data_IF_486299239314
#
_entry.id   IF_486299239314
#
_cell.length_a   1.000
_cell.length_b   1.000
_cell.length_c   1.000
_cell.angle_alpha   90.00
_cell.angle_beta   90.00
_cell.angle_gamma   90.00
#
_symmetry.space_group_name_H-M   'P 1'
#
loop_
_entity.id
_entity.type
_entity.pdbx_description
1 polymer ?
#
# COMPACT_ATOMS: atom_id res chain seq x y z
N UNK A 1 4.83 9.23 19.84
CA UNK A 1 4.85 7.69 18.86
C UNK A 1 3.06 7.08 19.11
N UNK A 2 2.66 7.63 17.70
CA UNK A 2 0.98 7.01 17.88
C UNK A 2 1.09 6.24 16.60
N UNK A 3 0.99 4.88 16.95
CA UNK A 3 0.51 3.89 15.55
C UNK A 3 -0.35 3.86 15.35
N UNK A 4 -1.20 3.92 14.17
CA UNK A 4 -2.60 3.43 13.25
C UNK A 4 -1.96 2.32 12.75
N UNK A 5 -3.19 0.96 13.50
CA UNK A 5 -3.40 0.05 12.88
C UNK A 5 -3.86 0.42 11.25
N UNK A 6 -3.53 -0.76 10.46
CA UNK A 6 -4.39 -0.42 9.08
C UNK A 6 -5.98 -0.59 9.83
N UNK A 7 -7.00 -0.45 9.07
CA UNK A 7 -8.46 -0.55 9.35
C UNK A 7 -8.42 -1.77 8.91
N UNK A 8 -8.89 -2.73 10.10
CA UNK A 8 -8.35 -3.75 11.04
C UNK A 8 -8.63 -4.46 9.77
N UNK A 9 -7.61 -5.16 9.25
CA UNK A 9 -7.72 -6.43 8.35
C UNK A 9 -8.13 -7.51 9.40
N UNK A 10 -9.29 -8.57 9.60
CA UNK A 10 -9.96 -9.28 10.62
C UNK A 10 -8.49 -10.81 10.94
N UNK A 11 -7.34 -9.95 10.93
CA UNK A 11 -5.92 -11.50 11.03
C UNK A 11 -5.08 -9.92 11.63
N UNK A 12 -5.16 -9.26 12.92
CA UNK A 12 -3.85 -9.18 13.77
C UNK A 12 -4.47 -7.98 14.58
N UNK A 13 -4.19 -8.26 16.00
CA UNK A 13 -4.09 -7.53 16.75
C UNK A 13 -2.85 -6.30 16.86
N UNK A 14 -2.20 -5.58 17.32
CA UNK A 14 -1.61 -4.46 16.82
C UNK A 14 -0.32 -4.58 15.98
N UNK A 15 0.07 -3.88 15.20
CA UNK A 15 1.44 -4.02 14.74
C UNK A 15 2.11 -5.07 13.85
N UNK A 16 1.61 -5.25 12.63
CA UNK A 16 1.91 -5.79 11.14
C UNK A 16 3.61 -5.26 10.98
N UNK A 17 4.26 -5.68 11.28
CA UNK A 17 5.53 -5.48 10.60
C UNK A 17 6.22 -6.39 9.18
N UNK A 18 4.50 -5.85 8.35
CA UNK A 18 5.12 -6.16 6.90
C UNK A 18 5.79 -5.20 6.17
N UNK A 19 6.24 -3.79 6.91
CA UNK A 19 6.90 -3.15 6.40
C UNK A 19 8.83 -3.70 6.35
N UNK A 20 8.96 -4.50 7.40
CA UNK A 20 10.32 -5.35 7.66
C UNK A 20 10.31 -5.76 6.49
N UNK A 21 9.33 -7.05 6.11
CA UNK A 21 9.62 -8.09 5.37
C UNK A 21 9.92 -7.60 3.90
N UNK A 22 9.57 -6.31 3.25
CA UNK A 22 9.41 -5.93 2.18
C UNK A 22 10.76 -4.86 2.42
N UNK A 23 11.61 -4.72 3.54
CA UNK A 23 12.82 -3.85 3.64
C UNK A 23 12.92 -2.36 3.41
N UNK A 24 11.38 -2.21 4.02
CA UNK A 24 10.60 -0.84 4.13
C UNK A 24 11.44 -0.26 5.65
N UNK A 25 12.24 0.80 5.88
CA UNK A 25 12.25 1.02 7.42
C UNK A 25 11.29 2.58 7.16
N UNK A 26 9.89 2.38 7.52
CA UNK A 26 9.29 3.55 8.26
C UNK A 26 8.86 5.04 7.22
N UNK A 27 8.26 4.83 6.47
CA UNK A 27 7.11 6.39 6.41
C UNK A 27 5.87 5.78 6.33
N UNK A 28 4.84 6.33 6.51
CA UNK A 28 3.08 6.31 6.98
C UNK A 28 2.14 6.90 6.52
N UNK A 29 1.65 7.18 5.18
CA UNK A 29 0.80 8.01 4.31
C UNK A 29 -0.43 7.47 4.63
N UNK A 30 -1.53 7.82 5.09
CA UNK A 30 -3.29 7.62 5.10
C UNK A 30 -4.10 8.48 4.55
N UNK A 31 -4.84 7.60 4.31
CA UNK A 31 -6.45 8.04 3.71
C UNK A 31 -6.87 9.12 4.29
N UNK A 32 -7.66 10.16 3.94
CA UNK A 32 -8.53 11.19 4.30
C UNK A 32 -9.14 11.30 5.57
N UNK A 33 -8.98 11.55 6.70
CA UNK A 33 -10.61 11.62 7.62
C UNK A 33 -9.94 10.87 8.88
N UNK A 34 -8.72 10.29 9.18
CA UNK A 34 -8.55 9.96 10.75
C UNK A 34 -6.96 10.22 10.96
N UNK A 35 -7.10 11.46 12.32
CA UNK A 35 -5.82 11.36 13.12
C UNK A 35 -4.05 10.92 12.89
N UNK A 36 -3.45 11.54 12.21
CA UNK A 36 -1.99 12.19 12.28
C UNK A 36 -2.63 13.58 13.58
N UNK A 37 -1.30 14.05 13.82
CA UNK A 37 -1.39 15.18 14.29
C UNK A 37 -1.17 16.16 13.94
N UNK A 38 -1.84 16.49 13.05
CA UNK A 38 -2.48 17.38 12.10
C UNK A 38 -3.43 16.82 10.86
N UNK A 39 -4.99 17.21 11.16
CA UNK A 39 -6.35 16.37 10.31
C UNK A 39 -6.50 16.49 8.88
N UNK A 40 -5.70 17.77 8.49
CA UNK A 40 -5.97 18.36 6.74
C UNK A 40 -5.05 18.60 5.68
N UNK A 41 -4.12 17.53 5.85
CA UNK A 41 -3.24 17.18 4.89
C UNK A 41 -4.35 16.34 3.63
N UNK A 42 -3.70 16.44 2.27
CA UNK A 42 -4.15 15.74 1.07
C UNK A 42 -3.01 14.96 0.71
N UNK A 43 -2.67 14.06 0.64
CA UNK A 43 -1.57 13.86 0.06
C UNK A 43 -1.24 13.89 -1.31
N UNK A 44 -2.33 13.83 -2.23
CA UNK A 44 -2.53 14.07 -3.74
C UNK A 44 -2.21 15.64 -3.77
N UNK A 45 -1.93 16.21 -2.91
CA UNK A 45 -1.94 18.22 -2.94
C UNK A 45 -0.52 18.04 -2.36
N UNK A 46 0.28 17.26 -1.70
CA UNK A 46 1.58 17.28 -1.40
C UNK A 46 2.99 17.74 -2.66
N UNK A 47 3.45 18.75 -2.27
CA UNK A 47 4.54 18.81 -3.13
C UNK A 47 5.95 18.56 -2.85
N UNK A 48 6.13 18.36 -1.18
CA UNK A 48 7.31 17.63 -1.06
C UNK A 48 7.39 16.44 -0.34
N UNK A 49 8.18 15.43 -0.73
CA UNK A 49 8.41 14.26 0.27
C UNK A 49 7.97 14.61 1.77
N UNK A 50 7.10 13.91 3.00
CA UNK A 50 7.45 13.98 4.21
C UNK A 50 8.54 13.14 4.79
N UNK A 51 8.92 12.32 3.79
CA UNK A 51 9.82 11.13 4.90
C UNK A 51 10.20 10.55 3.33
N UNK A 52 11.62 9.61 3.60
CA UNK A 52 12.06 9.14 2.53
C UNK A 52 11.52 7.91 1.48
N UNK A 53 11.01 6.98 2.33
CA UNK A 53 10.00 5.89 1.81
C UNK A 53 8.35 6.35 2.03
N UNK A 54 7.81 5.25 1.08
CA UNK A 54 6.19 5.84 1.42
C UNK A 54 5.72 4.21 1.26
N UNK A 55 5.00 4.09 2.68
CA UNK A 55 3.89 2.91 2.84
C UNK A 55 2.44 3.25 3.25
N UNK A 56 2.12 2.20 2.60
CA UNK A 56 0.24 2.84 2.22
C UNK A 56 -0.64 1.77 1.65
N UNK A 57 -2.12 1.84 2.83
CA UNK A 57 -3.30 1.20 1.75
C UNK A 57 -3.54 2.19 1.30
N UNK A 58 -3.74 3.03 -0.10
CA UNK A 58 -4.56 3.94 -0.75
C UNK A 58 -6.23 4.13 -1.09
N UNK A 59 -6.93 4.76 -0.97
CA UNK A 59 -8.21 5.12 -1.39
C UNK A 59 -8.64 3.76 -2.55
N UNK A 60 -8.98 3.18 -2.87
CA UNK A 60 -9.51 2.25 -4.03
C UNK A 60 -10.90 3.08 -4.56
N UNK A 61 -10.93 3.11 -5.54
CA UNK A 61 -12.40 3.50 -6.56
C UNK A 61 -11.41 4.67 -7.15
N UNK A 62 -12.37 4.82 -7.99
CA UNK A 62 -12.37 6.20 -9.07
C UNK A 62 -10.80 6.98 -9.40
N UNK A 63 -9.94 5.39 -9.73
CA UNK A 63 -8.84 5.64 -9.99
C UNK A 63 -7.83 6.40 -9.17
N UNK A 64 -8.24 6.11 -7.87
CA UNK A 64 -7.82 7.08 -6.45
C UNK A 64 -6.06 6.17 -6.51
N UNK A 65 -6.22 4.57 -6.21
CA UNK A 65 -4.91 4.54 -6.02
C UNK A 65 -3.64 4.33 -6.77
N UNK A 66 -4.51 4.52 -8.77
CA UNK A 66 -3.77 5.02 -9.35
C UNK A 66 -2.45 6.20 -9.45
N UNK A 67 -3.62 7.49 -8.64
CA UNK A 67 -3.10 8.19 -8.87
C UNK A 67 -1.94 8.52 -7.10
N UNK A 68 -2.31 7.95 -6.20
CA UNK A 68 -1.37 7.96 -5.29
C UNK A 68 -0.40 6.65 -5.30
N UNK A 69 -0.16 5.89 -6.82
CA UNK A 69 0.78 5.18 -6.66
C UNK A 69 1.74 6.47 -7.65
N UNK A 70 1.19 6.66 -8.85
CA UNK A 70 2.00 7.96 -9.16
C UNK A 70 2.49 8.87 -8.64
N UNK A 71 1.94 9.48 -7.77
CA UNK A 71 1.85 10.59 -7.13
C UNK A 71 3.50 10.21 -5.65
N UNK A 72 3.34 9.06 -5.60
CA UNK A 72 4.20 8.17 -4.45
C UNK A 72 5.75 8.41 -5.20
N UNK A 73 5.69 7.37 -6.19
CA UNK A 73 6.79 7.57 -7.00
C UNK A 73 7.46 8.56 -7.09
N UNK A 74 6.69 9.76 -7.53
CA UNK A 74 6.98 11.13 -7.63
C UNK A 74 7.81 11.58 -6.80
N UNK A 75 7.07 12.21 -5.54
CA UNK A 75 7.49 12.21 -4.26
C UNK A 75 9.27 11.72 -3.77
N UNK A 76 8.78 9.96 -4.16
CA UNK A 76 9.86 9.22 -3.27
C UNK A 76 11.20 9.74 -4.22
N UNK A 77 10.98 10.40 -5.30
CA UNK A 77 12.55 10.57 -6.38
C UNK A 77 13.23 11.17 -5.65
N UNK A 78 13.13 12.80 -5.43
CA UNK A 78 13.75 13.51 -4.85
C UNK A 78 14.32 12.87 -3.35
N UNK A 79 14.46 12.12 -2.79
CA UNK A 79 15.03 11.34 -1.64
C UNK A 79 15.96 10.01 -1.59
N UNK A 80 15.43 9.52 -3.36
CA UNK A 80 16.04 7.91 -2.86
C UNK A 80 15.29 7.10 -2.83
N UNK A 81 13.88 7.34 -2.57
CA UNK A 81 13.48 6.40 -1.35
C UNK A 81 12.40 4.89 -2.23
N UNK A 82 11.51 4.48 -1.25
CA UNK A 82 10.67 3.45 -1.84
C UNK A 82 9.22 3.47 -1.73
N UNK A 83 8.43 2.96 -2.94
CA UNK A 83 7.22 2.89 -2.51
C UNK A 83 6.84 1.48 -2.24
N UNK A 84 6.03 1.58 -1.38
CA UNK A 84 5.09 0.17 -1.26
C UNK A 84 3.47 0.42 -1.19
N UNK A 85 3.10 -0.12 -2.16
CA UNK A 85 1.15 0.29 -1.73
C UNK A 85 0.57 -1.03 -1.61
N UNK A 86 -0.19 -1.45 -0.62
CA UNK A 86 -1.19 -2.61 -0.69
C UNK A 86 -2.27 -2.48 -2.06
N UNK A 87 -2.33 -3.31 -2.90
CA UNK A 87 -2.94 -3.44 -4.23
C UNK A 87 -4.17 -4.06 -3.99
N UNK A 88 -5.14 -4.11 -4.66
CA UNK A 88 -6.10 -5.56 -5.19
C UNK A 88 -5.26 -6.14 -6.62
N UNK A 89 -5.63 -7.54 -6.15
CA UNK A 89 -4.47 -8.59 -7.23
C UNK A 89 -5.64 -8.49 -8.37
N UNK A 90 -7.00 -8.32 -8.73
CA UNK A 90 -7.38 -8.34 -9.98
C UNK A 90 -7.17 -7.03 -10.73
N UNK A 91 -6.74 -5.78 -10.04
CA UNK A 91 -5.93 -4.40 -10.17
C UNK A 91 -4.95 -4.36 -11.03
N UNK A 92 -3.91 -5.80 -11.04
CA UNK A 92 -2.67 -5.77 -11.57
C UNK A 92 -3.00 -6.11 -13.43
N UNK A 93 -3.90 -7.07 -13.67
CA UNK A 93 -4.10 -6.79 -14.89
C UNK A 93 -5.17 -5.97 -15.60
N UNK A 94 -5.73 -4.88 -14.79
CA UNK A 94 -6.42 -3.83 -15.56
C UNK A 94 -6.19 -3.40 -16.40
N UNK A 95 -6.45 -3.38 -17.96
CA UNK A 95 -6.19 -2.58 -18.95
C UNK A 95 -5.98 -1.35 -18.67
N UNK A 96 -6.31 -0.50 -18.35
CA UNK A 96 -6.28 0.56 -17.67
C UNK A 96 -4.75 1.21 -17.02
N UNK A 97 -4.24 0.08 -16.74
CA UNK A 97 -3.24 -0.29 -15.91
C UNK A 97 -2.02 -0.37 -16.63
N UNK A 98 -2.32 -1.38 -17.89
CA UNK A 98 -1.07 -1.90 -18.58
C UNK A 98 0.07 -0.62 -18.79
N UNK A 99 -0.21 0.37 -19.46
CA UNK A 99 1.00 0.96 -19.93
C UNK A 99 1.23 1.96 -18.39
N UNK A 100 0.99 2.12 -17.38
CA UNK A 100 1.38 2.39 -16.14
C UNK A 100 2.40 1.45 -15.95
N UNK A 101 2.25 0.15 -15.88
CA UNK A 101 2.96 -0.93 -14.94
C UNK A 101 3.92 -0.93 -16.16
N UNK A 102 4.35 -1.21 -17.17
CA UNK A 102 5.01 -1.12 -18.28
C UNK A 102 6.11 0.21 -18.21
N UNK A 103 5.75 1.09 -18.06
CA UNK A 103 6.04 2.54 -18.04
C UNK A 103 6.99 3.04 -16.64
N UNK A 104 6.48 2.11 -15.62
CA UNK A 104 7.08 2.42 -13.85
C UNK A 104 6.67 0.71 -13.42
N UNK A 105 7.48 -0.31 -13.77
CA UNK A 105 7.51 -1.89 -13.24
C UNK A 105 7.83 -1.28 -12.07
N UNK A 106 6.99 -1.99 -11.05
CA UNK A 106 7.61 -2.25 -9.43
C UNK A 106 8.43 -3.47 -9.80
N UNK A 107 9.45 -3.27 -8.76
CA UNK A 107 10.68 -4.28 -8.64
C UNK A 107 10.21 -5.22 -7.99
N UNK A 108 9.10 -5.59 -6.95
CA UNK A 108 8.49 -6.36 -6.47
C UNK A 108 6.83 -6.37 -6.14
N UNK A 109 6.08 -7.91 -6.29
CA UNK A 109 4.97 -8.04 -5.79
C UNK A 109 5.13 -9.22 -5.08
N UNK A 110 4.43 -8.95 -3.87
CA UNK A 110 4.18 -9.74 -3.02
C UNK A 110 2.82 -10.11 -2.87
N UNK A 111 2.55 -11.38 -3.41
CA UNK A 111 0.70 -12.26 -2.80
C UNK A 111 0.49 -12.50 -1.33
N UNK A 112 -0.28 -12.07 -0.98
CA UNK A 112 -0.50 -12.59 0.24
C UNK A 112 -1.95 -13.66 0.41
N UNK A 113 -1.63 -14.42 0.85
CA UNK A 113 -2.78 -15.32 1.60
C UNK A 113 -4.04 -15.45 2.17
N UNK A 114 -3.97 -14.42 3.29
CA UNK A 114 -5.29 -14.08 4.37
C UNK A 114 -4.63 -12.67 4.26
N UNK A 115 -5.49 -11.58 4.12
CA UNK A 115 -5.28 -9.89 3.70
C UNK A 115 -6.74 -9.66 3.88
N UNK A 116 -7.76 -9.35 4.50
CA UNK A 116 -9.49 -8.96 4.21
C UNK A 116 -9.16 -7.33 4.93
N UNK A 117 -9.50 -6.18 4.29
CA UNK A 117 -9.19 -5.38 4.71
C UNK A 117 -10.19 -4.49 5.02
N UNK A 118 -11.07 -4.15 6.38
CA UNK A 118 -12.43 -3.77 6.51
C UNK A 118 -12.60 -2.53 6.00
N UNK A 119 -13.36 -1.82 5.83
CA UNK A 119 -14.03 -0.20 6.17
C UNK A 119 -14.12 0.00 7.36
N UNK A 120 -12.80 1.35 7.98
CA UNK A 120 -12.81 1.58 8.69
C UNK A 120 -12.66 0.94 9.87
N UNK A 121 -11.88 -0.58 9.87
CA UNK A 121 -11.73 -1.54 10.65
C UNK A 121 -13.22 -2.10 11.33
N UNK A 122 -14.47 -2.03 10.32
CA UNK A 122 -15.63 -2.83 10.94
C UNK A 122 -16.00 -3.58 9.68
N UNK A 123 -16.34 -5.03 9.81
CA UNK A 123 -16.67 -5.77 9.05
C UNK A 123 -17.73 -5.96 8.98
N UNK A 124 -18.91 -5.38 9.49
CA UNK A 124 -20.34 -5.16 9.15
C UNK A 124 -20.44 -4.11 7.77
N UNK A 125 -19.54 -2.93 7.70
CA UNK A 125 -19.62 -2.04 6.85
C UNK A 125 -19.05 -2.87 5.27
N UNK A 126 -18.29 -3.99 5.07
CA UNK A 126 -17.95 -4.57 4.18
C UNK A 126 -18.87 -5.29 3.60
N UNK A 127 -18.95 -4.69 1.94
CA UNK A 127 -20.00 -5.76 1.21
C UNK A 127 -18.98 -6.87 1.10
N UNK A 128 -20.31 -7.72 0.17
CA UNK A 128 -19.69 -9.25 -0.40
C UNK A 128 -18.39 -9.04 -1.69
N UNK A 129 -17.95 -7.89 -2.32
CA UNK A 129 -17.39 -7.94 -2.91
C UNK A 129 -16.37 -7.24 -2.27
N UNK A 130 -16.24 -6.54 -1.26
CA UNK A 130 -15.15 -5.88 -0.68
C UNK A 130 -14.08 -7.05 0.59
N UNK A 131 -15.20 -8.03 0.81
CA UNK A 131 -14.95 -9.19 1.27
C UNK A 131 -14.15 -9.76 0.51
N UNK A 132 -14.41 -10.47 -0.33
CA UNK A 132 -13.89 -11.20 -1.17
C UNK A 132 -12.67 -10.98 -2.00
N UNK A 133 -12.26 -9.49 -1.33
CA UNK A 133 -10.68 -9.01 -2.80
C UNK A 133 -9.86 -10.01 -1.89
N UNK A 134 -8.86 -9.63 -2.81
CA UNK A 134 -7.38 -10.50 -2.43
C UNK A 134 -6.27 -9.09 -2.67
N UNK A 135 -5.21 -9.40 -2.20
CA UNK A 135 -4.12 -7.99 -2.15
C UNK A 135 -2.90 -8.61 -2.42
N UNK A 136 -1.83 -7.51 -2.80
CA UNK A 136 -0.68 -7.87 -2.99
C UNK A 136 0.01 -6.02 -2.63
N UNK A 137 1.48 -6.93 -2.32
CA UNK A 137 1.94 -5.27 -2.03
C UNK A 137 2.95 -5.23 -3.01
N UNK A 138 2.37 -4.66 -3.69
CA UNK A 138 3.81 -3.74 -5.13
C UNK A 138 4.52 -2.88 -4.63
N UNK A 139 5.98 -3.15 -4.94
CA UNK A 139 7.39 -2.22 -4.60
C UNK A 139 7.90 -1.30 -5.67
N UNK A 140 8.37 -0.65 -5.60
CA UNK A 140 8.63 0.39 -6.49
C UNK A 140 10.26 1.10 -5.84
N UNK A 141 11.03 0.50 -6.68
CA UNK A 141 12.61 1.02 -6.16
C UNK A 141 12.97 2.12 -7.35
N UNK A 142 13.96 3.37 -7.22
CA UNK A 142 14.40 4.17 -8.52
C UNK A 142 15.37 3.41 -9.17
N UNK A 143 16.45 2.68 -8.20
CA UNK A 143 17.36 2.41 -9.21
C UNK A 143 17.09 0.95 -9.46
N UNK A 144 15.47 0.42 -9.46
CA UNK A 144 15.34 -1.36 -10.20
C UNK A 144 15.49 -1.02 -11.44
N UNK A 145 15.99 -2.18 -12.00
CA UNK A 145 16.66 -1.95 -13.28
C UNK A 145 16.21 -3.79 -13.39
N UNK A 146 15.36 -3.78 -14.48
CA UNK A 146 14.67 -5.13 -15.05
C UNK A 146 13.29 -5.80 -15.21
N UNK A 147 12.93 -6.98 -14.66
CA UNK A 147 11.66 -7.58 -14.46
C UNK A 147 11.33 -7.18 -13.24
N UNK A 148 9.99 -7.67 -12.99
CA UNK A 148 9.33 -7.76 -11.57
C UNK A 148 9.36 -8.86 -11.65
N UNK A 149 9.74 -8.73 -10.28
CA UNK A 149 9.61 -10.72 -9.36
C UNK A 149 8.43 -10.56 -8.88
N UNK A 150 8.21 -11.74 -9.12
CA UNK A 150 6.89 -12.38 -7.60
C UNK A 150 7.23 -12.85 -6.69
N UNK A 151 6.45 -12.63 -5.44
CA UNK A 151 6.79 -13.70 -4.28
C UNK A 151 5.63 -13.98 -3.80
N UNK A 152 5.61 -14.93 -3.05
CA UNK A 152 4.69 -15.51 -2.12
C UNK A 152 4.82 -15.07 -0.36
N UNK A 153 3.94 -14.27 -0.32
CA UNK A 153 3.97 -13.77 1.63
C UNK A 153 3.24 -14.12 2.16
N UNK A 154 3.02 -15.49 3.15
CA UNK A 154 2.48 -16.01 4.02
C UNK A 154 2.42 -14.72 5.25
N UNK A 155 0.86 -14.53 5.32
CA UNK A 155 0.55 -13.59 6.61
C UNK A 155 -0.14 -14.50 7.81
N UNK A 156 0.56 -15.74 7.86
CA UNK A 156 0.45 -16.40 9.13
C UNK A 156 1.70 -15.82 9.96
N UNK A 157 2.77 -16.10 9.26
CA UNK A 157 4.12 -16.28 9.99
C UNK A 157 4.49 -14.67 10.34
N UNK A 158 3.86 -13.57 10.29
CA UNK A 158 3.58 -12.37 10.65
C UNK A 158 2.35 -12.14 11.74
N UNK A 159 1.56 -12.65 11.63
CA UNK A 159 0.21 -13.21 12.96
C UNK A 159 1.45 -12.88 14.70
N UNK A 160 0.61 -11.69 15.12
CA UNK A 160 1.39 -11.90 16.45
C UNK A 160 0.28 -12.73 17.11
N UNK A 161 1.02 -13.38 17.78
CA UNK A 161 0.52 -14.38 18.95
C UNK A 161 -0.98 -13.88 19.91
#
# INVERSE_FOLDING_TARGET
MKIWKPPTCTAAPASYRQTDIIGLTHVRIRKHGEHLDQPDRDFLAERKPLAKHIVTNPPYGRGLADAFAKHAIRLTRETGGTVAMLMNLAGLCHPLRHGFYVSHPPAAVYCLDECICWPYGDPSRATTSIAKQRYCWMVWKHDHTGATELHWLSTRDHRQP
#
